data_IF_685230062302
#
_entry.id   IF_685230062302
#
_cell.length_a   1.000
_cell.length_b   1.000
_cell.length_c   1.000
_cell.angle_alpha   90.00
_cell.angle_beta   90.00
_cell.angle_gamma   90.00
#
_symmetry.space_group_name_H-M   'P 1'
#
loop_
_entity.id
_entity.type
_entity.pdbx_description
1 polymer ?
#
# COMPACT_ATOMS: atom_id res chain seq x y z
N UNK A 1 12.58 4.85 10.25
CA UNK A 1 12.20 5.13 11.45
C UNK A 1 10.82 5.05 12.20
N UNK A 2 9.92 5.64 11.35
CA UNK A 2 8.37 5.29 11.41
C UNK A 2 8.57 3.99 11.51
N UNK A 3 8.49 2.76 10.94
CA UNK A 3 8.82 1.55 10.93
C UNK A 3 9.09 0.96 11.98
N UNK A 4 10.03 1.41 12.43
CA UNK A 4 10.62 0.35 13.61
C UNK A 4 10.03 1.38 15.01
N UNK A 5 9.06 2.46 14.80
CA UNK A 5 8.81 3.68 16.26
C UNK A 5 8.70 2.15 17.33
N UNK A 6 7.90 1.54 17.39
CA UNK A 6 7.42 0.15 18.43
C UNK A 6 9.33 -0.06 18.71
N UNK A 7 10.08 -0.44 18.08
CA UNK A 7 10.91 -1.22 18.73
C UNK A 7 12.12 -0.28 18.93
N UNK A 8 11.96 1.39 18.72
CA UNK A 8 12.78 2.60 19.44
C UNK A 8 11.90 2.42 21.08
N UNK A 9 10.53 2.56 20.64
CA UNK A 9 9.76 2.58 22.36
C UNK A 9 10.47 1.60 22.91
N UNK A 10 10.42 0.52 23.17
CA UNK A 10 10.99 -0.56 23.57
C UNK A 10 12.27 -0.46 24.31
N UNK A 11 13.09 0.01 23.08
CA UNK A 11 14.57 0.68 23.46
C UNK A 11 14.59 1.41 24.56
N UNK A 12 13.93 2.33 24.26
CA UNK A 12 13.90 3.66 25.12
C UNK A 12 13.27 3.69 26.76
N UNK A 13 12.55 2.39 26.52
CA UNK A 13 11.88 2.63 28.04
C UNK A 13 12.63 1.77 28.97
N UNK A 14 14.06 1.36 28.58
CA UNK A 14 14.81 0.28 29.57
C UNK A 14 15.94 1.84 29.98
N UNK A 15 15.43 2.95 29.22
CA UNK A 15 16.08 4.17 30.38
C UNK A 15 16.03 5.00 30.90
N UNK A 16 14.46 5.02 29.74
CA UNK A 16 13.11 6.03 30.57
C UNK A 16 12.47 5.88 31.58
N UNK A 17 12.13 5.78 32.69
CA UNK A 17 11.08 5.59 32.93
C UNK A 17 9.45 6.55 33.13
N UNK A 18 9.84 7.65 32.88
CA UNK A 18 8.77 9.10 32.81
C UNK A 18 8.80 9.60 31.34
N UNK A 19 7.57 9.77 31.07
CA UNK A 19 6.99 10.13 29.80
C UNK A 19 7.81 11.57 29.41
N UNK A 20 8.33 11.40 28.09
CA UNK A 20 9.30 12.00 28.02
C UNK A 20 8.57 13.30 26.48
N UNK A 21 8.72 14.36 26.31
CA UNK A 21 8.30 14.81 25.56
C UNK A 21 8.46 14.65 24.20
N UNK A 22 7.66 15.12 23.86
CA UNK A 22 7.52 14.71 21.90
C UNK A 22 8.75 14.80 21.21
N UNK A 23 9.36 16.07 21.33
CA UNK A 23 10.78 16.91 20.33
C UNK A 23 11.50 16.05 21.06
N UNK A 24 12.02 15.77 22.37
CA UNK A 24 13.30 14.74 22.84
C UNK A 24 12.91 13.68 22.40
N UNK A 25 11.99 13.04 22.56
CA UNK A 25 11.40 11.72 22.41
C UNK A 25 11.81 11.45 21.16
N UNK A 26 11.30 12.34 19.40
CA UNK A 26 12.11 12.57 18.32
C UNK A 26 13.50 12.19 18.11
N UNK A 27 13.96 13.10 19.01
CA UNK A 27 15.94 13.09 19.15
C UNK A 27 16.00 12.17 19.38
N UNK A 28 15.67 11.48 20.54
CA UNK A 28 16.01 10.24 21.13
C UNK A 28 16.23 9.44 20.06
N UNK A 29 14.53 8.94 19.49
CA UNK A 29 14.68 7.77 18.23
C UNK A 29 15.53 8.14 17.34
N UNK A 30 15.51 9.34 16.72
CA UNK A 30 16.57 9.57 15.29
C UNK A 30 18.48 8.72 15.97
N UNK A 31 18.27 9.49 16.96
CA UNK A 31 19.83 9.21 17.48
C UNK A 31 20.07 7.22 17.33
N UNK A 32 18.79 6.83 18.25
CA UNK A 32 18.72 5.08 17.88
C UNK A 32 19.02 4.94 16.71
N UNK A 33 18.05 5.29 16.00
CA UNK A 33 18.22 4.64 14.77
C UNK A 33 19.18 4.72 13.61
N UNK A 34 19.85 5.98 14.06
CA UNK A 34 21.18 6.54 12.83
C UNK A 34 22.76 5.69 13.25
N UNK A 35 22.51 5.07 14.92
CA UNK A 35 23.61 4.28 15.72
C UNK A 35 23.39 2.80 15.43
N UNK A 36 22.05 2.71 15.43
CA UNK A 36 21.28 1.11 15.40
C UNK A 36 21.32 0.46 13.88
N UNK A 37 20.31 1.27 13.14
CA UNK A 37 20.40 0.93 11.89
C UNK A 37 21.33 1.07 10.77
N UNK A 38 21.58 2.78 11.44
CA UNK A 38 22.37 3.03 9.71
C UNK A 38 23.75 2.94 10.05
N UNK A 39 24.02 2.47 11.07
CA UNK A 39 25.73 1.88 11.63
C UNK A 39 26.45 3.33 11.13
N UNK A 40 26.05 4.74 12.00
CA UNK A 40 26.52 5.92 11.41
C UNK A 40 27.70 5.58 13.46
N UNK A 41 29.12 6.15 13.25
CA UNK A 41 29.77 6.48 14.72
C UNK A 41 28.88 7.52 15.48
N UNK A 42 28.81 6.54 16.49
CA UNK A 42 28.05 7.03 17.67
C UNK A 42 28.64 8.15 18.03
N UNK A 43 29.67 8.36 18.21
CA UNK A 43 30.65 9.45 19.11
C UNK A 43 29.60 10.85 18.10
N UNK A 44 29.82 10.73 16.86
CA UNK A 44 29.23 11.77 16.48
C UNK A 44 27.72 12.05 16.30
N UNK A 45 27.53 11.12 16.46
CA UNK A 45 25.60 11.04 16.31
C UNK A 45 25.27 11.24 17.80
N UNK A 46 25.71 11.24 18.80
CA UNK A 46 25.37 11.77 19.92
C UNK A 46 25.76 13.46 20.56
N UNK A 47 27.37 13.50 20.03
CA UNK A 47 27.59 14.73 20.13
C UNK A 47 26.41 15.85 19.73
N UNK A 48 26.11 15.57 17.94
CA UNK A 48 25.24 16.86 17.15
C UNK A 48 23.55 16.31 18.07
N UNK A 49 23.02 15.39 18.64
CA UNK A 49 21.93 14.94 19.14
C UNK A 49 21.65 16.00 21.09
N UNK A 50 23.23 15.74 21.66
CA UNK A 50 23.49 16.72 22.97
C UNK A 50 23.32 17.92 22.47
N UNK A 51 24.31 18.28 21.53
CA UNK A 51 24.67 19.72 21.49
C UNK A 51 22.83 20.36 20.54
N UNK A 52 22.46 19.87 19.66
CA UNK A 52 21.05 20.16 19.32
C UNK A 52 20.00 20.33 20.60
N UNK A 53 19.91 19.39 21.75
CA UNK A 53 18.86 19.31 22.85
C UNK A 53 19.86 20.94 23.89
N UNK A 54 20.94 20.98 23.56
CA UNK A 54 21.13 22.14 24.89
C UNK A 54 20.78 23.45 23.85
N UNK A 55 20.86 23.52 22.64
CA UNK A 55 20.51 24.53 22.00
C UNK A 55 18.91 25.37 21.74
N UNK A 56 18.18 24.09 21.74
CA UNK A 56 16.54 24.44 21.68
C UNK A 56 16.20 23.88 22.76
N UNK A 57 16.49 23.22 24.15
CA UNK A 57 15.78 22.98 25.36
C UNK A 57 16.90 23.26 26.65
N UNK A 58 18.21 23.80 26.29
CA UNK A 58 18.82 23.96 27.63
C UNK A 58 19.60 23.09 28.17
N UNK A 59 20.63 23.29 28.96
CA UNK A 59 21.76 22.34 29.67
C UNK A 59 21.33 21.02 30.28
N UNK A 60 19.91 21.27 30.85
CA UNK A 60 19.20 20.22 31.76
C UNK A 60 18.85 18.89 30.78
N UNK A 61 17.98 19.36 29.92
CA UNK A 61 17.55 18.37 28.63
C UNK A 61 18.88 18.17 27.97
N UNK A 62 19.42 18.35 27.86
CA UNK A 62 21.19 17.74 26.85
C UNK A 62 21.75 17.03 28.25
N UNK A 63 21.93 17.32 29.19
CA UNK A 63 22.35 16.40 30.10
C UNK A 63 21.52 14.64 30.24
N UNK A 64 20.24 15.31 30.20
CA UNK A 64 19.53 14.04 30.09
C UNK A 64 19.62 13.01 28.90
N UNK A 65 19.65 13.78 27.87
CA UNK A 65 19.48 12.94 26.23
C UNK A 65 21.10 12.32 26.20
N UNK A 66 22.25 12.96 26.90
CA UNK A 66 23.47 12.59 27.04
C UNK A 66 23.67 11.53 27.78
N UNK A 67 23.33 11.38 28.57
CA UNK A 67 22.89 10.04 29.94
C UNK A 67 22.16 9.04 29.54
N UNK A 68 21.62 9.00 29.03
CA UNK A 68 20.36 8.44 28.07
C UNK A 68 21.18 7.44 26.79
N UNK A 69 21.71 8.37 26.09
CA UNK A 69 22.45 7.59 24.86
C UNK A 69 23.65 7.19 25.18
N UNK A 70 24.88 7.29 26.28
CA UNK A 70 25.49 6.77 26.83
C UNK A 70 25.54 5.57 27.29
N UNK A 71 24.42 5.52 27.88
CA UNK A 71 23.74 3.64 28.53
C UNK A 71 23.73 2.78 27.35
N UNK A 72 22.80 3.61 26.37
CA UNK A 72 21.85 2.96 25.04
C UNK A 72 23.81 2.14 24.77
N UNK A 73 24.29 3.30 24.32
CA UNK A 73 25.61 2.80 23.52
C UNK A 73 26.52 1.86 24.17
N UNK A 74 27.01 2.17 25.71
CA UNK A 74 27.51 0.87 26.37
C UNK A 74 26.59 -0.47 26.32
N UNK A 75 25.00 -0.60 26.49
CA UNK A 75 24.67 -1.82 26.47
C UNK A 75 24.03 -2.24 25.29
N UNK A 76 24.25 -1.67 23.95
CA UNK A 76 23.70 -2.14 22.76
C UNK A 76 23.58 -3.32 22.03
N UNK A 77 24.90 -3.84 22.54
CA UNK A 77 25.74 -5.29 22.18
C UNK A 77 25.32 -6.31 23.01
N UNK A 78 24.85 -6.29 24.59
CA UNK A 78 24.75 -7.25 25.25
C UNK A 78 23.02 -7.30 25.58
N UNK A 79 22.47 -6.27 25.95
CA UNK A 79 21.68 -5.56 26.76
C UNK A 79 20.15 -5.61 25.85
N UNK A 80 20.23 -5.29 24.73
CA UNK A 80 18.92 -4.96 23.80
C UNK A 80 18.60 -6.19 22.30
N UNK A 81 17.58 -6.94 22.72
CA UNK A 81 17.45 -7.58 21.49
C UNK A 81 17.27 -6.71 20.26
N UNK A 82 17.69 -8.21 19.33
CA UNK A 82 17.56 -7.44 17.95
C UNK A 82 16.35 -7.07 17.45
N UNK A 83 16.52 -5.87 16.17
CA UNK A 83 14.98 -5.78 15.40
C UNK A 83 14.22 -6.92 15.14
N UNK A 84 14.58 -8.40 14.80
CA UNK A 84 14.45 -9.46 14.81
C UNK A 84 13.18 -10.19 15.67
N UNK A 85 14.20 -9.93 16.68
CA UNK A 85 13.71 -10.73 17.94
C UNK A 85 12.69 -9.93 18.45
N UNK A 86 12.42 -8.55 18.06
CA UNK A 86 11.29 -7.94 18.62
C UNK A 86 10.39 -7.13 17.13
N UNK A 87 10.38 -7.96 16.73
CA UNK A 87 9.44 -7.71 15.46
C UNK A 87 8.12 -7.63 15.67
N UNK A 88 7.33 -8.16 16.69
CA UNK A 88 6.33 -8.02 17.46
C UNK A 88 5.94 -6.50 17.78
N UNK A 89 6.84 -6.14 18.44
CA UNK A 89 6.80 -4.77 19.05
C UNK A 89 7.04 -3.59 18.64
N UNK A 90 7.05 -4.05 17.14
CA UNK A 90 7.39 -2.91 15.82
C UNK A 90 5.97 -2.51 15.56
N UNK A 91 4.78 -3.30 15.96
CA UNK A 91 3.41 -2.97 15.61
C UNK A 91 2.58 -3.07 16.34
N UNK A 92 1.79 -1.71 16.50
CA UNK A 92 0.19 -1.92 17.53
C UNK A 92 0.08 -3.26 18.39
N UNK A 93 0.08 -3.66 19.66
CA UNK A 93 -0.37 -5.15 20.01
C UNK A 93 -2.05 -5.13 19.08
N UNK A 94 -3.22 -4.75 19.12
CA UNK A 94 -3.90 -4.89 18.43
C UNK A 94 -4.04 -5.22 17.26
N UNK A 95 -2.90 -5.09 16.69
CA UNK A 95 -2.68 -5.69 14.97
C UNK A 95 -2.16 -6.92 15.33
N UNK A 96 -1.08 -7.23 16.42
CA UNK A 96 -0.26 -8.61 16.39
C UNK A 96 -1.37 -9.66 17.19
N UNK A 97 -2.28 -9.19 18.03
CA UNK A 97 -3.31 -10.02 18.77
C UNK A 97 -4.57 -10.26 17.72
N UNK A 98 -4.93 -9.51 16.86
CA UNK A 98 -5.45 -10.14 15.65
C UNK A 98 -5.20 -10.79 15.04
N UNK A 99 -4.17 -10.95 13.85
CA UNK A 99 -3.44 -11.27 13.45
C UNK A 99 -3.03 -12.77 13.93
N UNK A 100 -2.55 -12.85 15.23
CA UNK A 100 -2.15 -13.80 16.12
C UNK A 100 -3.77 -14.83 16.13
N UNK A 101 -4.62 -14.41 16.54
CA UNK A 101 -6.14 -15.04 16.29
C UNK A 101 -5.99 -15.77 15.09
N UNK A 102 -6.17 -15.06 14.16
CA UNK A 102 -6.37 -15.07 12.74
C UNK A 102 -5.47 -16.36 12.17
N UNK A 103 -4.16 -16.28 12.24
CA UNK A 103 -3.43 -16.99 11.62
C UNK A 103 -2.33 -17.54 12.15
N UNK A 104 -2.64 -17.99 13.55
CA UNK A 104 -1.57 -18.28 14.60
C UNK A 104 -0.47 -17.89 14.63
N UNK A 105 0.58 -17.85 15.51
CA UNK A 105 1.99 -17.11 15.70
C UNK A 105 2.63 -17.38 14.71
N UNK A 106 3.59 -18.29 14.36
CA UNK A 106 3.77 -18.73 13.07
C UNK A 106 4.04 -17.64 12.17
N UNK A 107 3.02 -18.20 11.75
CA UNK A 107 2.38 -17.53 10.38
C UNK A 107 2.24 -15.19 10.36
N UNK A 108 1.86 -15.50 11.45
CA UNK A 108 1.69 -14.05 12.00
C UNK A 108 3.41 -13.18 12.23
N UNK A 109 4.35 -13.83 12.64
CA UNK A 109 5.82 -13.57 13.06
C UNK A 109 6.41 -13.25 11.50
N UNK A 110 5.92 -14.23 10.54
CA UNK A 110 6.62 -14.51 9.11
C UNK A 110 5.80 -13.03 8.72
N UNK A 111 4.53 -12.64 8.66
CA UNK A 111 3.81 -11.83 8.25
C UNK A 111 4.24 -10.10 8.47
N UNK A 112 4.93 -10.29 9.74
CA UNK A 112 4.84 -9.09 11.04
C UNK A 112 6.98 -8.77 10.14
N UNK A 113 7.29 -9.96 10.29
CA UNK A 113 8.65 -9.46 9.22
C UNK A 113 8.68 -9.34 7.95
N UNK A 114 7.76 -9.73 7.18
CA UNK A 114 7.82 -9.02 5.75
C UNK A 114 7.40 -7.74 5.77
N UNK A 115 6.22 -7.41 6.45
CA UNK A 115 5.80 -5.79 6.47
C UNK A 115 6.70 -4.87 7.14
N UNK A 116 8.13 -5.10 7.40
CA UNK A 116 8.89 -4.42 8.42
C UNK A 116 10.14 -4.96 7.40
N UNK A 117 10.58 -5.37 6.24
CA UNK A 117 11.19 -5.08 5.04
C UNK A 117 11.10 -3.82 4.17
N UNK A 118 12.27 -3.39 3.92
CA UNK A 118 12.28 -2.51 2.64
C UNK A 118 11.15 -3.07 1.67
N UNK A 119 10.48 -2.15 0.87
CA UNK A 119 9.95 -2.68 0.39
C UNK A 119 10.54 -2.45 -1.17
N UNK A 120 10.28 -3.45 -2.21
CA UNK A 120 10.74 -3.56 -3.47
C UNK A 120 9.81 -2.28 -4.23
N UNK A 121 9.96 -1.88 -5.26
CA UNK A 121 9.59 -1.05 -5.94
C UNK A 121 9.16 -1.45 -7.33
N UNK A 122 7.75 -1.23 -7.64
CA UNK A 122 7.53 -1.94 -9.05
C UNK A 122 6.98 -1.19 -10.34
N UNK A 123 7.46 -1.53 -11.40
CA UNK A 123 7.04 -0.52 -12.27
C UNK A 123 6.08 -1.83 -13.71
N UNK A 124 5.06 -0.98 -14.08
CA UNK A 124 4.36 -1.42 -14.94
C UNK A 124 5.21 -1.28 -16.70
N UNK A 125 5.11 -1.82 -17.28
CA UNK A 125 5.31 -1.63 -18.51
C UNK A 125 4.43 -1.93 -19.79
N UNK A 126 3.96 -0.69 -20.15
CA UNK A 126 2.91 -0.51 -21.39
C UNK A 126 2.94 -1.77 -22.53
N UNK A 127 2.67 -2.81 -22.48
CA UNK A 127 2.96 -3.36 -23.52
C UNK A 127 2.25 -3.46 -24.69
N UNK A 128 1.51 -2.57 -24.90
CA UNK A 128 1.15 -2.12 -26.32
C UNK A 128 2.06 -1.46 -27.04
N UNK A 129 2.78 -0.79 -26.45
CA UNK A 129 3.91 0.11 -27.08
C UNK A 129 5.58 -0.50 -26.77
N UNK A 130 5.99 -1.48 -25.85
CA UNK A 130 6.96 -2.19 -25.78
C UNK A 130 7.02 -3.28 -25.24
N UNK A 131 7.70 -4.37 -25.45
CA UNK A 131 7.47 -5.79 -25.07
C UNK A 131 8.52 -5.42 -23.53
N UNK A 132 7.83 -6.57 -22.93
CA UNK A 132 8.80 -6.43 -21.07
C UNK A 132 10.47 -6.61 -21.13
N UNK A 133 10.54 -7.86 -22.51
CA UNK A 133 12.15 -8.28 -22.36
C UNK A 133 12.86 -6.85 -23.05
N UNK A 134 12.13 -6.16 -23.82
CA UNK A 134 13.06 -4.88 -25.03
C UNK A 134 12.76 -3.75 -23.60
N UNK A 135 12.11 -3.55 -22.74
CA UNK A 135 11.81 -2.74 -21.73
C UNK A 135 13.33 -3.22 -20.25
N UNK A 136 13.26 -4.23 -20.10
CA UNK A 136 14.29 -4.89 -19.37
C UNK A 136 15.53 -4.88 -20.26
N UNK A 137 15.83 -4.87 -21.62
CA UNK A 137 16.98 -4.42 -21.79
C UNK A 137 17.55 -3.25 -22.07
N UNK A 138 16.57 -1.95 -22.34
CA UNK A 138 16.61 -0.53 -22.53
C UNK A 138 17.17 -0.26 -20.91
N UNK A 139 15.86 -0.89 -19.97
CA UNK A 139 17.10 0.14 -18.49
C UNK A 139 18.04 -0.83 -18.33
N UNK A 140 18.53 -2.09 -18.53
CA UNK A 140 19.55 -2.65 -18.52
C UNK A 140 21.12 -2.13 -19.12
N UNK A 141 20.81 -1.68 -19.84
CA UNK A 141 21.88 -0.49 -21.04
C UNK A 141 21.74 1.22 -20.30
N UNK A 142 20.96 1.19 -19.67
CA UNK A 142 20.77 2.91 -18.75
C UNK A 142 21.77 2.52 -17.70
N UNK A 143 21.92 1.22 -16.72
CA UNK A 143 22.43 1.13 -15.80
C UNK A 143 21.29 0.61 -14.84
N UNK A 144 20.07 0.53 -15.26
CA UNK A 144 19.24 0.46 -14.53
C UNK A 144 18.70 -1.12 -13.88
N UNK A 145 19.30 -1.89 -12.90
CA UNK A 145 18.95 -3.35 -12.39
C UNK A 145 17.83 -3.20 -12.51
N UNK A 146 16.85 -4.68 -13.34
CA UNK A 146 15.42 -4.58 -13.35
C UNK A 146 15.69 -6.34 -13.41
N UNK A 147 14.18 -6.88 -12.23
CA UNK A 147 13.92 -8.33 -12.79
C UNK A 147 12.36 -8.42 -12.80
N UNK A 148 11.69 -9.18 -13.32
CA UNK A 148 10.20 -9.58 -13.53
C UNK A 148 9.32 -9.72 -12.28
N UNK A 149 8.37 -9.02 -12.73
CA UNK A 149 7.64 -9.36 -11.53
C UNK A 149 7.10 -10.98 -10.84
N UNK A 150 6.33 -10.84 -10.08
CA UNK A 150 5.78 -11.97 -9.41
C UNK A 150 4.73 -13.21 -10.34
N UNK A 151 3.44 -12.38 -10.22
CA UNK A 151 2.59 -12.50 -11.16
C UNK A 151 2.04 -11.49 -12.18
N UNK A 152 2.16 -10.50 -12.25
CA UNK A 152 1.40 -9.74 -13.40
C UNK A 152 3.15 -9.58 -14.63
N UNK A 153 2.10 -9.97 -15.66
CA UNK A 153 3.55 -10.28 -17.08
C UNK A 153 3.89 -9.09 -17.51
N UNK A 154 3.49 -7.88 -16.80
CA UNK A 154 4.00 -6.37 -16.98
C UNK A 154 4.56 -5.83 -16.57
N UNK A 155 5.04 -6.79 -15.13
CA UNK A 155 5.47 -6.00 -13.67
C UNK A 155 7.36 -6.04 -13.97
N UNK A 156 8.14 -4.84 -13.82
CA UNK A 156 9.15 -5.16 -13.47
C UNK A 156 9.49 -4.80 -11.99
N UNK A 157 10.50 -5.69 -11.40
CA UNK A 157 11.13 -4.87 -9.58
C UNK A 157 12.34 -4.64 -9.89
N UNK A 158 12.42 -3.05 -9.11
CA UNK A 158 13.69 -2.37 -9.35
C UNK A 158 14.26 -2.04 -7.49
N UNK A 159 15.20 -1.69 -7.55
CA UNK A 159 15.71 -1.65 -6.16
C UNK A 159 15.51 -0.11 -6.02
N UNK A 160 15.78 0.56 -7.01
CA UNK A 160 15.95 2.35 -6.52
C UNK A 160 14.77 2.73 -8.32
N UNK A 161 14.02 3.98 -7.44
CA UNK A 161 13.24 4.84 -8.25
C UNK A 161 13.98 5.96 -9.47
N UNK A 162 14.56 6.46 -7.84
CA UNK A 162 15.27 7.64 -8.63
C UNK A 162 15.99 7.87 -10.46
N UNK A 163 16.59 6.60 -10.36
CA UNK A 163 16.94 6.43 -12.29
C UNK A 163 15.90 6.36 -12.94
N UNK A 164 14.81 5.35 -12.35
CA UNK A 164 13.54 5.13 -13.24
C UNK A 164 13.00 6.40 -13.50
N UNK A 165 13.22 7.70 -12.84
CA UNK A 165 12.40 8.75 -13.17
C UNK A 165 12.93 9.40 -13.95
N UNK A 166 14.38 9.57 -13.88
CA UNK A 166 14.94 10.42 -14.85
C UNK A 166 15.12 9.34 -16.45
N UNK A 167 14.99 8.83 -16.22
CA UNK A 167 14.72 7.39 -17.70
C UNK A 167 13.79 8.26 -18.63
N UNK A 168 13.97 7.84 -20.03
CA UNK A 168 13.28 8.38 -21.05
C UNK A 168 12.13 7.46 -21.21
N UNK A 169 11.97 5.84 -20.82
CA UNK A 169 11.09 5.14 -20.86
C UNK A 169 9.62 5.48 -19.86
N UNK A 170 10.25 6.13 -18.70
CA UNK A 170 9.34 6.70 -17.82
C UNK A 170 8.52 7.96 -17.91
N UNK A 171 9.90 8.98 -18.65
CA UNK A 171 9.53 10.37 -19.45
C UNK A 171 8.04 10.11 -20.29
N UNK A 172 8.06 8.89 -21.34
CA UNK A 172 7.39 9.08 -22.57
C UNK A 172 6.21 7.59 -22.02
N UNK A 173 6.08 7.72 -20.64
CA UNK A 173 5.00 6.90 -20.49
C UNK A 173 5.47 5.18 -20.83
N UNK A 174 6.07 4.87 -21.45
CA UNK A 174 6.33 2.87 -21.25
C UNK A 174 6.81 2.53 -20.04
N UNK A 175 6.95 3.02 -19.14
CA UNK A 175 6.83 2.38 -17.75
C UNK A 175 6.16 3.40 -16.75
N UNK A 176 5.56 3.19 -16.18
CA UNK A 176 4.92 3.36 -15.24
C UNK A 176 4.85 2.85 -13.60
N UNK A 177 5.58 3.59 -12.45
CA UNK A 177 5.73 2.96 -10.85
C UNK A 177 3.81 2.76 -10.37
N UNK A 178 3.74 1.31 -10.62
CA UNK A 178 2.83 0.76 -9.83
C UNK A 178 2.99 -0.52 -9.27
N UNK A 179 2.68 -0.62 -8.02
CA UNK A 179 2.66 -2.07 -7.25
C UNK A 179 1.77 -3.28 -7.97
N UNK A 180 2.69 -4.34 -7.81
CA UNK A 180 1.87 -5.88 -8.61
C UNK A 180 0.41 -6.24 -8.59
N UNK A 181 0.41 -6.10 -7.57
CA UNK A 181 -0.91 -6.34 -7.10
C UNK A 181 -2.14 -5.52 -7.67
N UNK A 182 -2.50 -4.27 -7.40
CA UNK A 182 -2.66 -3.00 -7.96
C UNK A 182 -2.78 -3.31 -9.86
N UNK A 183 -1.95 -3.49 -10.49
CA UNK A 183 -1.48 -4.11 -11.44
C UNK A 183 -2.16 -5.02 -11.65
N UNK A 184 -2.29 -6.27 -10.62
CA UNK A 184 -3.62 -7.24 -11.25
C UNK A 184 -4.95 -6.93 -11.23
N UNK A 185 -5.85 -5.68 -10.40
CA UNK A 185 -6.80 -5.25 -10.48
C UNK A 185 -7.39 -4.18 -11.76
N UNK A 186 -6.25 -3.79 -12.36
CA UNK A 186 -6.36 -3.23 -13.63
C UNK A 186 -6.65 -4.22 -15.25
N UNK A 187 -5.90 -5.19 -14.58
CA UNK A 187 -5.88 -6.40 -15.67
C UNK A 187 -7.29 -7.47 -15.79
N UNK A 188 -7.73 -7.16 -14.04
CA UNK A 188 -9.19 -7.70 -13.70
C UNK A 188 -10.46 -7.03 -14.48
N UNK A 189 -10.17 -5.46 -14.62
CA UNK A 189 -10.70 -4.40 -15.37
C UNK A 189 -10.73 -4.83 -17.01
N UNK A 190 -9.84 -5.03 -17.35
CA UNK A 190 -9.49 -5.73 -18.74
C UNK A 190 -10.10 -6.81 -19.15
N UNK A 191 -9.91 -7.56 -18.46
CA UNK A 191 -10.49 -8.78 -18.56
C UNK A 191 -11.99 -8.94 -18.26
N UNK A 192 -12.77 -8.38 -17.63
CA UNK A 192 -13.97 -7.99 -16.95
C UNK A 192 -14.73 -7.05 -18.81
N UNK A 193 -14.32 -6.83 -19.71
CA UNK A 193 -14.58 -6.24 -21.11
C UNK A 193 -15.31 -5.18 -20.57
N UNK A 194 -16.01 -5.09 -22.37
CA UNK A 194 -16.82 -3.57 -22.40
C UNK A 194 -15.96 -2.28 -23.06
N UNK A 195 -17.08 -1.62 -23.31
CA UNK A 195 -16.87 -0.90 -24.02
C UNK A 195 -16.80 0.90 -23.21
N UNK A 196 -17.70 0.69 -22.26
CA UNK A 196 -18.01 1.82 -21.43
C UNK A 196 -17.11 1.58 -19.74
N UNK A 197 -16.61 1.82 -19.37
CA UNK A 197 -15.85 1.60 -18.04
C UNK A 197 -15.96 3.07 -17.38
N UNK A 198 -16.43 3.11 -15.66
CA UNK A 198 -16.39 3.96 -14.66
C UNK A 198 -14.69 3.56 -13.78
N UNK A 199 -14.07 3.76 -13.74
CA UNK A 199 -13.12 4.00 -12.40
C UNK A 199 -13.74 4.89 -11.20
N UNK A 200 -14.67 4.39 -10.53
CA UNK A 200 -15.48 5.18 -9.50
C UNK A 200 -14.45 5.82 -8.38
N UNK A 201 -13.40 5.31 -8.24
CA UNK A 201 -12.49 5.49 -6.91
C UNK A 201 -11.07 5.95 -7.43
N UNK A 202 -10.48 6.70 -8.53
CA UNK A 202 -9.60 6.51 -9.22
C UNK A 202 -8.26 7.16 -8.37
N UNK A 203 -8.63 8.25 -7.51
CA UNK A 203 -7.11 8.79 -7.37
C UNK A 203 -6.56 9.56 -7.79
N UNK A 204 -5.44 9.46 -8.35
CA UNK A 204 -4.41 9.49 -8.96
C UNK A 204 -4.66 9.04 -10.65
N UNK A 205 -5.60 8.11 -11.00
CA UNK A 205 -5.63 7.53 -12.31
C UNK A 205 -4.70 6.25 -12.81
N UNK A 206 -4.20 6.16 -11.81
CA UNK A 206 -2.81 5.09 -11.94
C UNK A 206 -3.82 3.99 -12.60
N UNK A 207 -5.03 2.97 -12.11
CA UNK A 207 -5.61 1.80 -12.23
C UNK A 207 -6.35 2.25 -14.03
N UNK A 208 -6.79 3.59 -14.03
CA UNK A 208 -6.87 4.07 -15.09
C UNK A 208 -6.51 4.24 -16.67
N UNK A 209 -4.95 4.45 -16.09
CA UNK A 209 -4.11 4.62 -16.97
C UNK A 209 -3.48 3.56 -17.95
N UNK A 210 -3.38 2.12 -16.97
CA UNK A 210 -3.21 0.62 -17.19
C UNK A 210 -4.31 0.54 -17.98
N UNK A 211 -5.76 0.57 -17.58
CA UNK A 211 -6.79 0.14 -18.21
C UNK A 211 -6.46 0.83 -19.78
N UNK A 212 -6.66 1.91 -19.88
CA UNK A 212 -6.70 2.14 -21.21
C UNK A 212 -5.61 2.19 -22.01
N UNK A 213 -4.04 1.47 -20.95
CA UNK A 213 -3.29 1.28 -22.26
C UNK A 213 -3.99 -0.45 -22.66
N UNK A 214 -5.02 -1.17 -21.50
CA UNK A 214 -4.90 -2.36 -22.28
C UNK A 214 -6.13 -2.55 -23.14
N UNK A 215 -6.94 -1.59 -23.00
CA UNK A 215 -7.98 -1.63 -23.86
C UNK A 215 -8.32 -0.14 -24.25
N UNK A 216 -7.96 0.30 -25.40
CA UNK A 216 -7.65 1.86 -26.58
C UNK A 216 -8.53 2.08 -26.82
N UNK A 217 -9.55 0.97 -26.92
CA UNK A 217 -11.33 1.18 -27.60
C UNK A 217 -12.16 1.67 -26.63
N UNK A 218 -11.80 1.27 -25.00
CA UNK A 218 -13.19 1.77 -23.76
C UNK A 218 -13.09 2.93 -23.72
N UNK A 219 -14.09 3.72 -23.24
CA UNK A 219 -14.31 4.63 -23.09
C UNK A 219 -14.58 4.71 -21.88
N UNK A 220 -13.60 5.34 -20.92
CA UNK A 220 -13.19 5.14 -19.62
C UNK A 220 -13.50 6.75 -19.21
N UNK A 221 -14.18 6.75 -17.81
CA UNK A 221 -14.59 7.89 -17.24
C UNK A 221 -14.40 7.66 -15.65
N UNK A 222 -13.40 8.50 -15.24
CA UNK A 222 -12.90 8.37 -13.85
C UNK A 222 -13.07 9.79 -13.15
N UNK A 223 -13.85 8.87 -12.16
CA UNK A 223 -14.46 10.00 -11.14
C UNK A 223 -14.06 9.62 -9.40
N UNK A 224 -13.47 10.78 -8.84
CA UNK A 224 -13.24 11.01 -7.66
C UNK A 224 -13.56 12.20 -6.87
N UNK A 225 -13.75 11.85 -5.39
CA UNK A 225 -14.55 13.05 -4.31
C UNK A 225 -13.59 14.03 -4.31
N UNK A 226 -12.40 14.01 -4.76
CA UNK A 226 -11.23 14.50 -3.91
C UNK A 226 -10.53 15.69 -5.73
N UNK A 227 -11.31 16.70 -5.35
CA UNK A 227 -10.49 17.70 -6.95
C UNK A 227 -8.76 17.55 -6.42
N UNK A 228 -8.19 17.26 -5.47
CA UNK A 228 -6.61 18.04 -5.52
C UNK A 228 -6.14 16.40 -6.32
N UNK A 229 -6.48 15.22 -5.93
CA UNK A 229 -6.19 14.12 -6.22
C UNK A 229 -6.42 13.63 -8.06
N UNK A 230 -7.32 14.10 -8.50
CA UNK A 230 -7.66 14.41 -10.08
C UNK A 230 -6.57 14.89 -10.40
N UNK A 231 -6.11 16.50 -10.19
CA UNK A 231 -5.08 16.89 -10.57
C UNK A 231 -3.83 16.48 -10.56
N UNK A 232 -3.65 15.57 -10.28
CA UNK A 232 -2.18 14.77 -9.76
C UNK A 232 -2.24 13.72 -11.56
N UNK A 233 -3.37 13.33 -11.84
CA UNK A 233 -3.69 12.90 -13.35
C UNK A 233 -3.29 13.25 -14.25
N UNK A 234 -2.83 12.57 -15.19
CA UNK A 234 -2.29 13.19 -16.79
C UNK A 234 -3.55 13.55 -17.33
N UNK A 235 -3.10 15.04 -18.02
CA UNK A 235 -4.25 15.78 -18.80
C UNK A 235 -4.75 14.28 -20.36
N UNK A 236 -6.10 14.81 -20.31
CA UNK A 236 -6.97 13.78 -21.61
C UNK A 236 -7.08 12.41 -20.90
N UNK A 237 -7.66 12.53 -19.68
CA UNK A 237 -8.98 11.60 -19.20
C UNK A 237 -9.76 12.14 -18.71
N UNK A 238 -11.10 11.37 -18.97
CA UNK A 238 -12.32 12.03 -18.80
C UNK A 238 -13.19 12.04 -17.41
N UNK A 239 -12.03 13.26 -16.88
CA UNK A 239 -11.71 13.12 -15.14
C UNK A 239 -13.58 14.08 -14.55
N UNK A 240 -14.19 13.08 -13.85
CA UNK A 240 -15.33 13.80 -12.88
C UNK A 240 -15.57 13.65 -11.19
N UNK A 241 -15.14 15.18 -10.81
CA UNK A 241 -15.14 15.58 -9.09
C UNK A 241 -16.97 14.97 -8.85
N UNK A 242 -17.13 13.66 -8.10
CA UNK A 242 -18.10 13.66 -7.61
C UNK A 242 -18.02 12.43 -6.53
N UNK A 243 -19.15 12.63 -5.92
CA UNK A 243 -18.93 11.51 -4.36
C UNK A 243 -20.08 10.34 -5.20
N UNK A 244 -19.10 9.05 -5.12
CA UNK A 244 -19.60 7.95 -5.69
C UNK A 244 -20.91 7.07 -4.93
N UNK A 245 -21.14 7.76 -4.17
CA UNK A 245 -22.49 7.31 -3.00
C UNK A 245 -23.68 8.05 -3.47
N UNK A 246 -23.74 9.23 -4.40
CA UNK A 246 -24.71 9.95 -5.21
C UNK A 246 -23.77 10.46 -6.84
N UNK A 247 -23.40 8.89 -7.64
CA UNK A 247 -22.95 9.53 -8.54
C UNK A 247 -23.53 10.02 -9.67
N UNK A 248 -23.39 11.04 -10.59
CA UNK A 248 -24.10 11.83 -11.70
C UNK A 248 -24.05 11.32 -12.79
N UNK A 249 -24.95 9.62 -12.59
CA UNK A 249 -24.87 8.73 -14.00
C UNK A 249 -26.03 8.39 -14.26
N UNK A 250 -27.18 8.18 -15.53
CA UNK A 250 -28.14 7.11 -15.64
C UNK A 250 -27.94 6.02 -15.02
N UNK A 251 -28.56 4.99 -14.30
CA UNK A 251 -28.73 3.27 -14.72
C UNK A 251 -28.24 2.69 -15.74
N UNK A 252 -27.76 1.71 -15.62
CA UNK A 252 -27.69 1.07 -17.12
C UNK A 252 -26.19 1.74 -18.01
N UNK A 253 -25.62 2.34 -17.12
CA UNK A 253 -24.33 3.41 -18.25
C UNK A 253 -23.42 2.80 -18.66
N UNK A 254 -23.19 1.62 -17.72
CA UNK A 254 -21.75 1.25 -17.72
C UNK A 254 -21.58 0.04 -18.09
N UNK A 255 -20.81 -0.98 -18.95
CA UNK A 255 -20.61 -2.10 -18.87
C UNK A 255 -19.93 -2.60 -17.73
N UNK A 256 -18.48 -2.15 -17.17
CA UNK A 256 -17.68 -2.29 -16.19
C UNK A 256 -17.21 -1.11 -15.25
N UNK A 257 -17.44 -1.54 -14.21
CA UNK A 257 -17.54 -0.37 -12.34
C UNK A 257 -16.41 -1.21 -12.15
N UNK A 258 -15.20 -0.26 -11.76
CA UNK A 258 -13.96 -0.37 -11.32
C UNK A 258 -14.60 0.44 -9.89
N UNK A 259 -14.65 -0.42 -8.79
CA UNK A 259 -14.30 0.08 -7.34
C UNK A 259 -13.27 -0.08 -6.51
N UNK A 260 -11.73 0.72 -6.83
CA UNK A 260 -10.80 0.70 -5.80
C UNK A 260 -11.53 1.34 -5.04
N UNK A 261 -11.80 0.73 -3.98
CA UNK A 261 -12.19 1.28 -2.59
C UNK A 261 -11.39 1.85 -2.14
N UNK A 262 -12.12 3.43 -1.19
CA UNK A 262 -11.16 3.44 0.41
C UNK A 262 -10.77 2.45 1.09
N UNK A 263 -10.00 2.02 1.67
CA UNK A 263 -9.81 0.71 3.05
C UNK A 263 -8.82 1.16 4.04
N UNK A 264 -8.45 0.44 4.79
CA UNK A 264 -7.34 0.32 5.79
C UNK A 264 -6.04 0.74 5.45
N UNK A 265 -6.03 0.13 4.02
CA UNK A 265 -4.78 0.06 3.40
C UNK A 265 -3.57 -0.76 4.50
N UNK A 266 -4.24 -1.74 5.20
CA UNK A 266 -3.03 -2.71 6.16
C UNK A 266 -2.49 -3.66 4.98
N UNK A 267 -2.65 -3.75 3.94
CA UNK A 267 -1.85 -4.64 3.22
C UNK A 267 -0.96 -4.22 2.92
N UNK A 268 -0.67 -2.37 2.71
CA UNK A 268 0.29 -1.79 1.97
C UNK A 268 1.22 -1.38 3.18
N UNK A 269 0.95 -1.65 4.16
CA UNK A 269 2.11 -0.90 5.34
C UNK A 269 3.40 -1.15 4.93
N UNK A 270 3.79 -2.45 4.45
CA UNK A 270 5.43 -2.39 4.20
C UNK A 270 6.04 -0.73 3.27
N UNK A 271 4.79 -0.41 2.44
CA UNK A 271 5.94 0.85 1.61
C UNK A 271 4.99 2.17 2.24
N UNK A 272 4.02 1.89 3.18
CA UNK A 272 3.36 3.35 4.33
C UNK A 272 3.23 2.57 5.64
N UNK A 273 4.53 2.38 5.99
CA UNK A 273 5.22 2.16 7.87
C UNK A 273 4.24 3.03 8.74
N UNK A 274 3.63 4.61 8.39
CA UNK A 274 2.52 5.08 8.94
C UNK A 274 1.34 4.34 9.55
N UNK A 275 0.91 3.81 8.86
CA UNK A 275 -0.91 3.13 8.50
C UNK A 275 -0.80 2.79 9.98
N UNK A 276 -0.16 1.55 9.84
CA UNK A 276 0.15 0.53 11.64
C UNK A 276 -0.37 1.75 12.58
N UNK A 277 0.17 2.56 12.64
CA UNK A 277 0.06 3.33 13.94
C UNK A 277 -1.41 4.31 14.12
N UNK A 278 -1.97 4.66 12.89
CA UNK A 278 -2.80 5.64 12.26
C UNK A 278 -4.03 5.11 12.17
N UNK A 279 -4.63 3.68 12.20
CA UNK A 279 -5.34 2.54 12.06
C UNK A 279 -5.77 2.37 13.61
N UNK A 280 -6.92 2.07 13.63
CA UNK A 280 -7.59 1.21 14.70
C UNK A 280 -8.44 0.16 14.39
N UNK A 281 -8.80 -0.76 15.02
CA UNK A 281 -9.84 -1.84 14.89
C UNK A 281 -11.07 -1.23 14.00
N UNK A 282 -11.57 -0.33 14.76
CA UNK A 282 -13.06 0.49 14.15
C UNK A 282 -13.45 1.17 13.03
N UNK A 283 -11.92 1.29 12.53
CA UNK A 283 -11.39 1.81 11.02
C UNK A 283 -11.30 0.71 10.24
N UNK A 284 -11.02 -0.39 10.98
CA UNK A 284 -11.42 -1.26 9.42
C UNK A 284 -13.45 -1.66 9.18
N UNK A 285 -13.69 -2.07 10.27
CA UNK A 285 -15.60 -2.01 10.00
C UNK A 285 -15.97 -0.66 9.82
N UNK A 286 -15.48 0.46 10.00
CA UNK A 286 -15.72 1.53 9.31
C UNK A 286 -15.86 1.47 7.49
N UNK A 287 -14.48 0.97 7.69
CA UNK A 287 -14.06 1.11 6.28
C UNK A 287 -15.14 0.33 5.50
N UNK A 288 -15.47 -1.26 5.77
CA UNK A 288 -16.10 -2.36 5.62
C UNK A 288 -17.93 -1.49 5.32
N UNK A 289 -18.30 -0.78 5.88
CA UNK A 289 -19.10 -0.40 6.01
C UNK A 289 -19.38 1.06 4.44
N UNK A 290 -18.41 1.35 4.61
CA UNK A 290 -18.58 2.40 3.46
C UNK A 290 -18.02 1.72 2.14
N UNK A 291 -17.10 0.58 2.18
CA UNK A 291 -17.13 0.00 0.74
C UNK A 291 -18.06 -1.08 0.21
N UNK A 292 -19.16 -1.27 1.20
CA UNK A 292 -20.41 -1.93 0.81
C UNK A 292 -21.72 -0.93 0.32
N UNK A 293 -21.22 0.52 1.29
CA UNK A 293 -22.40 1.41 0.54
C UNK A 293 -21.82 1.81 -0.68
N UNK A 294 -20.98 1.89 -0.75
CA UNK A 294 -19.79 2.17 -2.66
C UNK A 294 -20.50 1.26 -3.34
N UNK A 295 -20.32 0.28 -2.93
CA UNK A 295 -20.86 -0.94 -4.14
C UNK A 295 -21.92 -0.89 -4.77
N UNK A 296 -23.25 -0.67 -2.99
CA UNK A 296 -24.77 -0.59 -3.56
C UNK A 296 -24.99 0.59 -4.70
N UNK A 297 -24.20 1.81 -4.01
CA UNK A 297 -24.83 3.08 -4.66
C UNK A 297 -24.35 2.88 -6.36
N UNK A 298 -22.94 2.10 -7.04
CA UNK A 298 -22.42 1.83 -8.24
C UNK A 298 -23.05 0.95 -8.99
N UNK A 299 -24.28 0.17 -7.72
CA UNK A 299 -24.40 -0.97 -8.49
C UNK A 299 -25.54 -1.15 -9.75
N UNK A 300 -26.29 0.30 -9.57
CA UNK A 300 -27.57 0.13 -10.66
C UNK A 300 -26.81 1.52 -11.87
N UNK A 301 -25.65 1.55 -11.62
CA UNK A 301 -24.92 2.31 -12.76
C UNK A 301 -24.22 0.91 -13.56
N UNK A 302 -24.18 -0.17 -13.37
CA UNK A 302 -23.72 -1.42 -14.30
C UNK A 302 -25.02 -2.13 -14.87
N UNK A 303 -25.26 -2.09 -16.21
CA UNK A 303 -26.23 -2.73 -17.13
C UNK A 303 -26.22 -3.99 -16.97
N UNK A 304 -27.29 -5.09 -16.85
CA UNK A 304 -27.74 -6.31 -16.87
C UNK A 304 -26.69 -7.01 -17.64
N UNK A 305 -26.14 -8.01 -17.01
CA UNK A 305 -24.93 -8.54 -17.44
C UNK A 305 -23.76 -8.23 -17.73
N UNK A 306 -23.35 -6.55 -17.13
CA UNK A 306 -22.27 -5.89 -16.83
C UNK A 306 -21.60 -6.50 -15.56
N UNK A 307 -20.47 -5.65 -15.50
CA UNK A 307 -19.93 -6.17 -14.51
C UNK A 307 -19.01 -5.81 -13.46
N UNK A 308 -18.94 -5.24 -11.99
CA UNK A 308 -18.53 -4.81 -10.86
C UNK A 308 -16.97 -5.36 -11.32
N UNK A 309 -15.61 -4.74 -10.78
CA UNK A 309 -14.89 -5.04 -10.10
C UNK A 309 -14.37 -4.35 -9.14
N UNK A 310 -14.69 -5.20 -7.96
CA UNK A 310 -13.82 -4.73 -6.43
C UNK A 310 -12.66 -4.95 -6.26
N UNK A 311 -12.14 -3.84 -5.65
CA UNK A 311 -10.97 -4.00 -5.29
C UNK A 311 -10.44 -3.06 -3.95
N UNK A 312 -8.90 -3.82 -2.97
CA UNK A 312 -8.97 -2.98 -2.21
C UNK A 312 -7.44 -3.63 -1.73
N UNK A 313 -6.07 -2.67 -0.96
CA UNK A 313 -5.06 -2.31 -0.92
C UNK A 313 -5.15 -2.86 0.81
N UNK A 314 -6.46 -4.23 1.07
CA UNK A 314 -6.18 -4.83 2.36
C UNK A 314 -6.61 -6.50 2.26
N UNK A 315 -6.20 -7.50 3.38
CA UNK A 315 -6.54 -8.55 3.03
C UNK A 315 -7.46 -8.87 4.50
N UNK A 316 -7.64 -7.97 5.55
CA UNK A 316 -9.11 -8.22 6.29
C UNK A 316 -10.43 -8.77 6.04
N UNK A 317 -10.82 -9.62 6.38
CA UNK A 317 -12.06 -10.29 6.18
C UNK A 317 -13.01 -9.26 6.05
N UNK A 318 -13.13 -8.22 6.66
CA UNK A 318 -14.23 -7.47 7.02
C UNK A 318 -14.52 -6.60 5.76
N UNK A 319 -13.13 -5.62 5.05
CA UNK A 319 -12.95 -4.97 3.74
C UNK A 319 -12.80 -5.91 2.41
N UNK A 320 -12.96 -7.58 2.35
CA UNK A 320 -12.98 -7.78 1.47
C UNK A 320 -14.00 -9.39 1.40
N UNK A 321 -13.71 -10.61 1.93
CA UNK A 321 -15.21 -11.25 1.65
C UNK A 321 -16.48 -11.15 2.30
N UNK A 322 -15.93 -10.56 3.23
CA UNK A 322 -17.60 -10.50 3.87
C UNK A 322 -18.36 -9.04 3.46
N UNK A 323 -17.21 -8.18 2.43
CA UNK A 323 -18.45 -6.84 1.88
C UNK A 323 -19.21 -7.86 0.66
N UNK A 324 -18.78 -8.75 -0.10
CA UNK A 324 -18.97 -9.54 -1.03
C UNK A 324 -20.13 -10.33 -0.39
N UNK A 325 -19.95 -11.05 0.57
CA UNK A 325 -21.11 -11.50 1.45
C UNK A 325 -22.22 -10.95 2.14
N UNK A 326 -22.14 -10.00 2.45
CA UNK A 326 -23.03 -8.62 2.55
C UNK A 326 -23.46 -8.12 1.14
N UNK A 327 -23.27 -7.50 -0.02
CA UNK A 327 -23.14 -7.02 -0.78
C UNK A 327 -24.21 -8.23 -1.13
N UNK A 328 -24.35 -9.86 -1.57
CA UNK A 328 -25.22 -10.80 -2.39
C UNK A 328 -26.49 -11.34 -1.29
N UNK A 329 -26.43 -10.50 0.18
CA UNK A 329 -28.13 -10.33 0.65
C UNK A 329 -29.28 -9.59 0.34
N UNK A 330 -28.17 -8.65 -0.55
CA UNK A 330 -29.70 -8.02 -1.58
C UNK A 330 -29.52 -7.23 -2.74
N UNK A 331 -28.35 -7.91 -3.67
CA UNK A 331 -27.88 -7.76 -4.70
C UNK A 331 -28.05 -9.04 -5.46
N UNK A 332 -28.45 -9.61 -6.96
CA UNK A 332 -28.23 -11.02 -7.52
C UNK A 332 -27.04 -10.53 -8.36
N UNK A 333 -26.20 -11.56 -7.96
CA UNK A 333 -25.12 -12.00 -8.59
C UNK A 333 -24.08 -13.01 -8.84
N UNK A 334 -23.11 -13.56 -10.03
CA UNK A 334 -22.09 -14.41 -9.96
C UNK A 334 -20.90 -13.72 -9.72
N UNK A 335 -20.30 -14.44 -8.88
CA UNK A 335 -18.46 -14.14 -8.98
C UNK A 335 -18.01 -14.75 -10.41
N UNK A 336 -17.30 -14.23 -10.86
CA UNK A 336 -16.09 -14.64 -11.82
C UNK A 336 -14.92 -14.20 -11.59
N UNK A 337 -14.18 -15.36 -11.80
CA UNK A 337 -12.55 -15.56 -11.74
C UNK A 337 -12.25 -14.31 -11.88
N UNK A 338 -11.17 -13.23 -11.70
CA UNK A 338 -11.00 -11.51 -11.80
C UNK A 338 -9.69 -11.95 -12.93
N UNK A 339 -9.19 -13.12 -12.89
CA UNK A 339 -7.47 -13.09 -13.22
C UNK A 339 -7.57 -14.81 -14.08
N UNK A 340 -8.50 -14.68 -15.13
CA UNK A 340 -8.35 -16.38 -15.76
C UNK A 340 -6.95 -16.78 -15.99
N UNK A 341 -5.98 -15.81 -16.13
CA UNK A 341 -4.96 -16.33 -16.71
C UNK A 341 -3.66 -16.82 -15.68
N UNK A 342 -3.83 -16.50 -14.32
CA UNK A 342 -3.33 -16.77 -13.67
C UNK A 342 -3.83 -17.93 -12.44
N UNK A 343 -4.79 -18.17 -11.87
CA UNK A 343 -5.38 -19.31 -11.85
C UNK A 343 -7.16 -19.41 -11.78
N UNK A 344 -7.85 -20.46 -11.09
CA UNK A 344 -9.15 -20.59 -11.21
C UNK A 344 -9.97 -20.38 -9.79
N UNK A 345 -9.76 -19.60 -9.37
CA UNK A 345 -10.92 -18.54 -8.08
C UNK A 345 -12.08 -18.21 -8.04
N UNK A 346 -12.86 -17.79 -7.78
CA UNK A 346 -13.52 -16.81 -7.85
C UNK A 346 -13.30 -15.08 -7.21
N UNK A 347 -11.98 -15.26 -6.67
CA UNK A 347 -11.47 -13.59 -6.21
C UNK A 347 -10.40 -14.43 -6.00
N UNK A 348 -9.14 -12.77 -6.09
CA UNK A 348 -7.62 -13.02 -5.62
C UNK A 348 -7.65 -12.29 -4.37
N UNK A 349 -6.55 -13.27 -3.73
CA UNK A 349 -6.77 -12.57 -2.53
C UNK A 349 -5.30 -13.03 -1.43
N UNK A 350 -4.35 -12.00 -1.64
CA UNK A 350 -3.46 -11.39 -1.53
C UNK A 350 -2.86 -11.32 -0.18
N UNK A 351 -2.16 -12.22 1.02
CA UNK A 351 -1.53 -12.43 1.48
C UNK A 351 -0.07 -12.10 1.77
N UNK A 352 0.40 -10.99 2.41
CA UNK A 352 1.85 -10.81 2.02
C UNK A 352 2.91 -11.44 2.26
N UNK A 353 2.72 -12.57 3.49
CA UNK A 353 3.63 -13.53 3.62
C UNK A 353 3.73 -14.83 2.61
N UNK A 354 2.13 -15.17 2.40
CA UNK A 354 2.50 -15.99 1.50
C UNK A 354 2.82 -15.63 -0.48
N UNK A 355 2.50 -14.80 -0.62
CA UNK A 355 3.08 -14.37 -2.31
C UNK A 355 4.15 -13.35 -2.67
N UNK A 356 4.38 -13.21 -1.24
CA UNK A 356 5.57 -11.51 -1.27
C UNK A 356 5.58 -10.31 -2.01
N UNK A 357 3.63 -10.31 -2.62
CA UNK A 357 3.35 -9.25 -3.06
C UNK A 357 2.59 -8.18 -1.36
N UNK A 358 2.07 -6.99 -1.92
CA UNK A 358 1.10 -6.21 -1.09
C UNK A 358 0.04 -7.47 -0.52
N UNK A 359 -0.83 -6.51 0.36
CA UNK A 359 -1.93 -7.30 0.74
C UNK A 359 -3.00 -6.66 -0.53
N UNK A 360 -3.61 -7.52 -0.61
CA UNK A 360 -4.91 -6.69 -2.11
C UNK A 360 -5.86 -7.76 -2.04
N UNK A 361 -6.93 -7.27 -2.52
CA UNK A 361 -7.96 -8.33 -2.71
C UNK A 361 -8.61 -7.61 -4.30
N UNK A 362 -9.47 -8.61 -4.86
CA UNK A 362 -9.95 -8.67 -6.10
C UNK A 362 -11.27 -9.69 -6.10
N UNK A 363 -12.18 -8.75 -6.02
CA UNK A 363 -13.23 -9.72 -7.18
C UNK A 363 -14.05 -8.96 -8.20
N UNK A 364 -14.41 -10.15 -9.45
CA UNK A 364 -15.36 -9.36 -10.46
C UNK A 364 -16.57 -10.66 -10.04
N UNK A 365 -17.67 -9.57 -10.13
CA UNK A 365 -18.90 -9.22 -9.67
C UNK A 365 -19.60 -9.38 -11.01
N UNK A 366 -20.08 -10.32 -11.85
CA UNK A 366 -21.42 -10.09 -12.60
C UNK A 366 -22.33 -10.08 -12.41
N UNK A 367 -23.79 -8.66 -12.57
CA UNK A 367 -25.05 -8.35 -12.37
C UNK A 367 -26.07 -9.14 -13.26
N UNK A 368 -26.59 -9.69 -12.56
CA UNK A 368 -27.43 -10.82 -13.20
C UNK A 368 -28.66 -9.87 -13.53
#
# INVERSE_FOLDING_TARGET
MIRWRGYLDLVLSRYVRKPVEKDVRYLLWMTLYQVGFMKKAYYHVVKEAVQYARNERGKFVAGFVNAVLRRYVNDRETCIPSPGEAVRQTFPKWLVDRWTMRFGTGETDGLLELLNREPEFTLRVNTHRMTVDEAIEALAGDGIEVRRGRLSPSALIVDRLIPVFANTLFRNGIVSVQGEASQLAGMAVAAAGGTTILDACTGSATKTKQVREISPQAHIISMDNNMKRLRLSSPGYNMICADALVPPFRAGSFDTVLVDAPCSSLGIVRKHPEIKWRRTEEDISRFAAMQLSLLRSLWDLVRPGGRVVYSVCSFEPEETTDVIRNLAKDKNFVLENPLPFLFNKDCFLSLPHETALDGFFIARIRKL
#
